data_IF_177183928224
#
_entry.id   IF_177183928224
#
_cell.length_a   1.000
_cell.length_b   1.000
_cell.length_c   1.000
_cell.angle_alpha   90.00
_cell.angle_beta   90.00
_cell.angle_gamma   90.00
#
_symmetry.space_group_name_H-M   'P 1'
#
loop_
_entity.id
_entity.type
_entity.pdbx_description
1 polymer ?
#
# COMPACT_ATOMS: atom_id res chain seq x y z
N UNK A 1 24.34 4.69 -12.92
CA UNK A 1 22.98 4.04 -12.62
C UNK A 1 21.75 4.42 -13.33
N UNK A 2 20.93 4.24 -14.10
CA UNK A 2 19.86 4.85 -14.62
C UNK A 2 18.63 4.86 -13.52
N UNK A 3 18.19 5.98 -12.92
CA UNK A 3 16.94 5.94 -11.70
C UNK A 3 15.94 5.98 -12.61
N UNK A 4 14.47 5.96 -11.92
CA UNK A 4 13.10 6.21 -12.22
C UNK A 4 12.69 7.21 -11.16
N UNK A 5 12.32 8.26 -10.97
CA UNK A 5 10.52 8.71 -10.08
C UNK A 5 9.76 8.21 -10.35
N UNK A 6 8.67 7.88 -9.66
CA UNK A 6 7.41 7.31 -9.85
C UNK A 6 6.65 8.27 -8.75
N UNK A 7 5.86 8.61 -9.39
CA UNK A 7 4.30 9.60 -8.80
C UNK A 7 3.74 8.83 -8.59
N UNK A 8 2.91 8.48 -7.36
CA UNK A 8 1.89 7.96 -7.29
C UNK A 8 0.31 9.13 -6.32
N UNK A 9 -0.52 9.18 -7.27
CA UNK A 9 -1.48 9.74 -6.32
C UNK A 9 -2.33 8.83 -5.73
N UNK A 10 -3.37 9.22 -4.63
CA UNK A 10 -4.48 7.78 -4.53
C UNK A 10 -5.01 8.20 -5.91
N UNK A 11 -5.69 6.83 -6.28
CA UNK A 11 -7.00 6.48 -7.05
C UNK A 11 -7.92 7.26 -6.97
N UNK A 12 -8.30 7.32 -5.55
CA UNK A 12 -9.69 7.88 -5.05
C UNK A 12 -9.59 9.10 -5.27
N UNK A 13 -8.63 10.25 -5.29
CA UNK A 13 -8.36 11.59 -5.19
C UNK A 13 -7.40 11.74 -6.27
N UNK A 14 -7.49 11.50 -7.81
CA UNK A 14 -6.81 12.03 -8.86
C UNK A 14 -5.74 13.08 -8.51
N UNK A 15 -4.76 13.80 -8.17
CA UNK A 15 -4.46 15.32 -7.98
C UNK A 15 -3.06 15.34 -8.72
N UNK A 16 -2.38 13.66 -9.60
CA UNK A 16 -1.58 14.51 -10.30
C UNK A 16 -1.78 14.80 -11.97
N UNK A 17 -2.36 15.97 -11.95
CA UNK A 17 -1.79 16.98 -13.03
C UNK A 17 -0.74 16.94 -14.03
N UNK A 18 -0.86 17.15 -15.93
CA UNK A 18 0.18 17.46 -16.27
C UNK A 18 1.26 18.36 -15.66
N UNK A 19 0.89 19.57 -15.52
CA UNK A 19 1.59 20.11 -15.04
C UNK A 19 2.36 20.46 -14.02
N UNK A 20 2.08 19.47 -12.51
CA UNK A 20 2.23 19.08 -11.57
C UNK A 20 3.78 17.93 -12.46
N UNK A 21 3.12 16.85 -13.26
CA UNK A 21 3.96 16.27 -13.82
C UNK A 21 5.47 16.84 -14.29
N UNK A 22 5.55 17.72 -15.17
CA UNK A 22 6.17 18.63 -16.01
C UNK A 22 6.93 19.58 -14.67
N UNK A 23 6.56 20.11 -13.79
CA UNK A 23 7.03 20.47 -12.37
C UNK A 23 8.19 19.76 -11.99
N UNK A 24 7.71 18.66 -11.66
CA UNK A 24 8.76 17.31 -11.08
C UNK A 24 9.83 17.37 -12.19
N UNK A 25 9.03 16.75 -13.62
CA UNK A 25 10.43 16.38 -14.26
C UNK A 25 11.15 18.02 -14.75
N UNK A 26 11.14 19.06 -14.65
CA UNK A 26 11.43 20.35 -14.62
C UNK A 26 12.50 20.20 -13.50
N UNK A 27 12.15 19.81 -12.31
CA UNK A 27 13.14 20.07 -10.97
C UNK A 27 14.43 19.25 -11.26
N UNK A 28 13.92 18.25 -11.92
CA UNK A 28 15.04 16.98 -11.98
C UNK A 28 16.06 16.89 -13.34
N UNK A 29 15.68 17.88 -14.07
CA UNK A 29 16.20 18.02 -15.74
C UNK A 29 15.91 16.69 -16.36
N UNK A 30 14.98 16.10 -15.95
CA UNK A 30 14.52 14.63 -16.91
C UNK A 30 14.61 14.55 -18.07
N UNK A 31 14.86 13.38 -18.62
CA UNK A 31 15.25 12.87 -20.18
C UNK A 31 13.93 12.46 -20.88
N UNK A 32 12.08 12.30 -19.59
CA UNK A 32 11.25 12.00 -20.66
C UNK A 32 10.10 11.87 -18.68
N UNK A 33 8.89 11.85 -19.51
CA UNK A 33 7.54 11.99 -18.60
C UNK A 33 6.65 10.92 -19.05
N UNK A 34 6.43 9.53 -18.47
CA UNK A 34 5.43 8.97 -19.37
C UNK A 34 4.26 8.63 -18.03
N UNK A 35 3.38 9.06 -18.77
CA UNK A 35 1.67 8.62 -17.70
C UNK A 35 1.69 6.84 -17.95
N UNK A 36 1.52 6.32 -16.58
CA UNK A 36 0.94 5.28 -16.55
C UNK A 36 -0.71 4.97 -15.82
N UNK A 37 -1.03 6.08 -15.70
CA UNK A 37 -2.60 6.14 -15.29
C UNK A 37 -2.72 7.91 -15.09
N UNK A 38 -4.03 8.61 -15.78
CA UNK A 38 -4.15 9.91 -16.10
C UNK A 38 -4.24 10.05 -14.65
N UNK A 39 -3.93 11.23 -13.82
CA UNK A 39 -4.03 11.43 -12.61
C UNK A 39 -3.84 10.47 -11.16
N UNK A 40 -2.89 9.84 -11.79
CA UNK A 40 -3.06 8.84 -10.28
C UNK A 40 -1.13 8.62 -10.77
N UNK A 41 -0.76 8.42 -11.89
CA UNK A 41 0.72 7.82 -11.45
C UNK A 41 1.64 8.04 -13.15
N UNK A 42 3.10 8.66 -13.03
CA UNK A 42 3.40 8.63 -14.13
C UNK A 42 4.75 8.24 -13.30
N UNK A 43 5.82 8.31 -14.64
CA UNK A 43 7.33 7.79 -14.50
C UNK A 43 8.00 8.56 -15.02
N UNK A 44 9.27 9.62 -14.35
CA UNK A 44 10.04 10.27 -14.67
C UNK A 44 11.60 9.67 -14.81
N UNK A 45 12.03 9.56 -15.75
CA UNK A 45 13.64 9.32 -16.36
C UNK A 45 14.58 10.06 -15.51
N UNK A 46 15.63 9.61 -15.17
CA UNK A 46 16.27 10.52 -14.18
C UNK A 46 17.89 10.13 -15.37
N UNK A 47 18.35 11.39 -15.16
CA UNK A 47 20.00 11.62 -15.79
C UNK A 47 20.67 10.56 -15.45
N UNK A 48 21.65 9.82 -15.89
CA UNK A 48 22.09 9.08 -15.10
C UNK A 48 23.47 8.90 -14.51
N UNK A 49 23.82 10.38 -14.05
CA UNK A 49 24.48 10.89 -12.74
C UNK A 49 23.64 11.44 -12.00
N UNK A 50 22.19 11.09 -12.05
CA UNK A 50 21.56 11.97 -10.67
C UNK A 50 21.69 11.02 -9.29
N UNK A 51 22.03 11.54 -8.45
CA UNK A 51 22.05 11.05 -6.97
C UNK A 51 20.38 11.15 -6.64
N UNK A 52 20.35 9.90 -6.14
CA UNK A 52 18.59 9.33 -5.68
C UNK A 52 17.90 10.07 -4.77
N UNK A 53 18.42 10.76 -3.75
CA UNK A 53 18.23 11.88 -1.98
C UNK A 53 17.91 13.09 -3.04
N UNK A 54 18.92 13.54 -3.81
CA UNK A 54 18.64 15.00 -4.15
C UNK A 54 17.70 14.85 -5.19
N UNK A 55 17.64 13.83 -5.92
CA UNK A 55 16.04 14.05 -7.18
C UNK A 55 14.93 14.16 -6.31
N UNK A 56 14.70 12.76 -5.06
CA UNK A 56 13.83 13.29 -4.36
C UNK A 56 12.85 14.32 -3.58
N UNK A 57 14.19 14.81 -3.44
CA UNK A 57 14.40 16.17 -2.33
C UNK A 57 13.65 17.35 -3.15
N UNK A 58 14.40 17.59 -4.93
CA UNK A 58 13.94 18.20 -5.57
C UNK A 58 12.56 18.21 -5.72
N UNK A 59 11.86 17.09 -6.86
CA UNK A 59 10.81 16.73 -6.69
C UNK A 59 9.27 17.13 -5.76
N UNK A 60 9.97 16.38 -4.57
CA UNK A 60 9.09 16.93 -2.87
C UNK A 60 9.05 18.33 -3.03
N UNK A 61 9.94 19.08 -2.99
CA UNK A 61 10.16 20.59 -2.91
C UNK A 61 8.99 21.21 -4.45
N UNK A 62 9.12 20.66 -5.57
CA UNK A 62 8.52 21.13 -6.67
C UNK A 62 6.98 20.92 -6.47
N UNK A 63 6.72 19.60 -5.73
CA UNK A 63 5.52 18.96 -5.32
C UNK A 63 4.72 19.42 -3.65
N UNK A 64 5.63 20.44 -3.10
CA UNK A 64 5.09 21.00 -1.50
C UNK A 64 3.78 21.42 -1.66
N UNK A 65 3.05 20.60 -0.90
CA UNK A 65 1.91 20.03 -0.47
C UNK A 65 0.91 19.84 -0.85
N UNK A 66 1.93 18.59 -2.34
CA UNK A 66 0.69 18.21 -3.09
C UNK A 66 0.90 16.81 -1.87
N UNK A 67 -0.58 16.19 -2.09
CA UNK A 67 -0.47 14.46 -1.68
C UNK A 67 -0.37 13.36 -2.94
N UNK A 68 1.41 13.46 -2.90
CA UNK A 68 1.86 12.75 -3.86
C UNK A 68 2.74 11.94 -3.35
N UNK A 69 3.13 10.50 -3.35
CA UNK A 69 4.22 9.83 -2.86
C UNK A 69 4.96 9.75 -3.83
N UNK A 70 6.69 9.87 -3.64
CA UNK A 70 7.81 9.68 -4.65
C UNK A 70 8.46 8.51 -4.18
N UNK A 71 8.72 8.31 -5.38
CA UNK A 71 9.58 6.60 -5.21
C UNK A 71 10.77 6.45 -6.60
N UNK A 72 11.76 6.42 -5.23
CA UNK A 72 13.07 6.75 -6.29
C UNK A 72 13.62 5.24 -6.48
N UNK A 73 13.78 4.58 -7.55
CA UNK A 73 14.80 3.01 -8.18
C UNK A 73 15.29 2.93 -9.16
N UNK A 74 15.70 1.88 -9.11
CA UNK A 74 16.84 1.66 -10.33
C UNK A 74 15.67 1.52 -11.39
N UNK A 75 15.97 1.26 -12.61
CA UNK A 75 15.35 1.66 -13.66
C UNK A 75 15.40 0.04 -13.86
N UNK A 76 16.39 -0.65 -14.03
CA UNK A 76 16.13 -2.08 -14.55
C UNK A 76 15.69 -3.02 -13.65
N UNK A 77 15.78 -2.69 -12.07
CA UNK A 77 15.62 -3.58 -11.02
C UNK A 77 14.20 -3.39 -10.30
N UNK A 78 13.40 -2.53 -10.98
CA UNK A 78 12.24 -2.31 -10.72
C UNK A 78 10.72 -3.10 -10.71
N UNK A 79 11.35 -4.44 -12.02
CA UNK A 79 10.04 -4.99 -11.92
C UNK A 79 10.42 -6.29 -10.88
N UNK A 80 9.53 -6.43 -9.86
CA UNK A 80 9.98 -7.57 -8.93
C UNK A 80 8.96 -8.73 -9.72
N UNK A 81 9.26 -10.07 -9.80
CA UNK A 81 8.72 -11.26 -9.94
C UNK A 81 8.08 -12.25 -8.46
N UNK A 82 7.93 -11.59 -7.84
CA UNK A 82 7.65 -11.94 -6.50
C UNK A 82 7.12 -10.89 -5.77
N UNK A 83 5.49 -11.06 -5.44
CA UNK A 83 5.00 -10.03 -4.35
C UNK A 83 4.80 -10.82 -2.54
N UNK A 84 5.46 -10.50 -1.80
CA UNK A 84 4.34 -10.48 -0.62
C UNK A 84 3.84 -10.14 -0.19
N UNK A 85 2.69 -9.83 0.60
CA UNK A 85 2.47 -9.12 1.08
C UNK A 85 1.38 -9.44 3.05
N UNK A 86 1.24 -8.99 3.54
CA UNK A 86 0.15 -8.61 4.47
C UNK A 86 -1.08 -9.33 4.17
N UNK A 87 -2.18 -9.35 4.70
CA UNK A 87 -3.48 -9.49 4.72
C UNK A 87 -3.99 -8.11 5.47
N UNK A 88 -4.12 -8.28 6.94
CA UNK A 88 -5.18 -7.16 7.30
C UNK A 88 -4.15 -5.52 7.15
N UNK A 89 -5.22 -4.73 7.10
CA UNK A 89 -4.63 -3.38 7.01
C UNK A 89 -3.89 -3.06 5.99
N UNK A 90 -3.55 -4.44 4.87
CA UNK A 90 -3.08 -4.12 3.76
C UNK A 90 -3.24 -4.21 2.55
N UNK A 91 -3.81 -5.92 1.95
CA UNK A 91 -4.50 -6.33 1.38
C UNK A 91 -5.85 -6.05 0.94
N UNK A 92 -6.57 -5.83 2.60
CA UNK A 92 -7.86 -5.50 3.01
C UNK A 92 -8.05 -4.27 4.03
N UNK A 93 -9.05 -3.43 4.03
CA UNK A 93 -8.93 -2.47 5.11
C UNK A 93 -9.34 -2.54 6.06
N UNK A 94 -9.54 -3.71 6.81
CA UNK A 94 -10.06 -4.29 8.30
C UNK A 94 -8.70 -5.16 8.77
N UNK A 95 -8.83 -5.52 9.96
CA UNK A 95 -8.53 -6.31 10.84
C UNK A 95 -9.25 -7.75 10.94
N UNK A 96 -9.03 -8.72 10.62
CA UNK A 96 -10.40 -9.90 11.00
C UNK A 96 -10.64 -10.65 11.70
N UNK A 97 -9.68 -9.98 12.45
CA UNK A 97 -9.99 -10.86 14.34
C UNK A 97 -11.14 -9.91 14.47
N UNK A 98 -10.99 -8.77 14.81
CA UNK A 98 -11.86 -7.44 15.13
C UNK A 98 -13.36 -7.38 14.42
N UNK A 99 -13.00 -7.74 13.12
CA UNK A 99 -14.29 -7.96 12.69
C UNK A 99 -15.38 -8.94 13.03
N UNK A 100 -14.13 -10.46 13.13
CA UNK A 100 -14.86 -11.77 14.09
C UNK A 100 -15.52 -10.97 15.53
N UNK A 101 -14.68 -10.43 16.21
CA UNK A 101 -15.59 -10.01 17.51
C UNK A 101 -16.34 -8.72 17.57
N UNK A 102 -16.99 -8.26 16.45
CA UNK A 102 -18.15 -7.20 16.61
C UNK A 102 -19.10 -8.37 16.31
N UNK A 103 -19.17 -9.27 15.66
CA UNK A 103 -20.79 -10.18 15.50
C UNK A 103 -21.18 -10.84 17.02
N UNK A 104 -20.21 -10.23 18.32
CA UNK A 104 -20.92 -10.58 19.60
C UNK A 104 -20.46 -9.65 20.66
N UNK A 105 -19.90 -8.41 20.30
CA UNK A 105 -20.10 -7.00 20.33
C UNK A 105 -18.92 -6.73 21.54
N UNK A 106 -17.61 -7.49 20.91
CA UNK A 106 -16.23 -7.46 21.74
C UNK A 106 -15.71 -6.54 21.14
N UNK A 107 -15.51 -5.97 19.95
CA UNK A 107 -14.88 -4.91 19.00
C UNK A 107 -14.32 -4.44 19.72
N UNK A 108 -14.46 -3.37 20.72
CA UNK A 108 -13.68 -2.15 21.32
C UNK A 108 -12.60 -3.25 22.63
N UNK A 109 -13.39 -4.51 22.80
CA UNK A 109 -11.87 -5.21 23.39
C UNK A 109 -10.88 -5.85 22.61
N UNK A 110 -11.13 -6.43 21.74
CA UNK A 110 -10.21 -7.08 20.85
C UNK A 110 -9.30 -5.79 19.91
N UNK A 111 -9.68 -4.02 19.73
CA UNK A 111 -9.49 -3.43 18.80
C UNK A 111 -7.96 -2.73 19.38
N UNK A 112 -8.90 -2.92 21.29
CA UNK A 112 -7.88 -2.39 21.55
C UNK A 112 -6.19 -3.40 21.96
N UNK A 113 -6.79 -4.41 22.29
CA UNK A 113 -5.07 -5.27 22.06
C UNK A 113 -4.84 -5.91 20.91
N UNK A 114 -5.35 -5.28 20.13
CA UNK A 114 -4.61 -5.07 18.13
C UNK A 114 -3.73 -4.02 18.46
N UNK A 115 -4.46 -2.99 18.84
CA UNK A 115 -3.64 -1.06 18.84
C UNK A 115 -2.77 -1.69 19.46
N UNK A 116 -2.76 -2.22 20.57
CA UNK A 116 -1.02 -2.28 21.46
C UNK A 116 -0.28 -3.09 21.20
N UNK A 117 -0.81 -4.15 20.16
CA UNK A 117 0.43 -5.16 19.82
C UNK A 117 0.97 -4.65 18.69
N UNK A 118 0.63 -3.56 17.57
CA UNK A 118 0.74 -2.99 16.54
C UNK A 118 2.03 -1.94 17.14
N UNK A 119 1.54 -1.09 18.24
CA UNK A 119 2.69 0.01 18.57
C UNK A 119 3.55 -0.73 19.40
N UNK A 120 4.11 -1.78 19.70
CA UNK A 120 4.83 -2.81 20.36
C UNK A 120 4.89 -2.83 21.59
N UNK A 121 3.64 -2.21 22.45
CA UNK A 121 3.61 -2.31 23.80
C UNK A 121 3.21 -3.59 24.37
N UNK A 122 3.20 -4.30 23.24
CA UNK A 122 3.02 -5.84 23.93
C UNK A 122 3.30 -7.04 22.79
N UNK A 123 3.47 -7.90 23.48
CA UNK A 123 4.40 -9.28 22.10
C UNK A 123 3.13 -9.80 21.88
N UNK A 124 3.47 -9.69 20.18
CA UNK A 124 2.54 -10.33 19.48
C UNK A 124 1.64 -11.34 19.62
N UNK A 125 2.62 -12.81 20.09
CA UNK A 125 2.19 -14.27 20.14
C UNK A 125 1.16 -14.46 21.46
N UNK A 126 1.35 -13.30 22.70
CA UNK A 126 0.23 -13.21 23.85
C UNK A 126 -1.14 -12.40 23.04
N UNK A 127 -0.98 -11.25 22.52
CA UNK A 127 -1.54 -10.48 22.01
C UNK A 127 -2.81 -11.41 21.36
N UNK A 128 -1.89 -12.40 20.37
CA UNK A 128 -3.05 -13.14 19.21
C UNK A 128 -3.54 -14.03 20.40
N UNK A 129 -2.78 -14.64 21.07
CA UNK A 129 -3.82 -15.67 22.18
C UNK A 129 -4.84 -15.44 22.75
N UNK A 130 -4.55 -14.11 23.02
CA UNK A 130 -5.63 -13.16 23.99
C UNK A 130 -7.02 -13.43 23.19
N UNK A 131 -6.55 -12.00 22.28
CA UNK A 131 -7.89 -11.97 20.93
C UNK A 131 -8.44 -13.16 20.45
N UNK A 132 -7.69 -14.12 20.59
CA UNK A 132 -8.53 -15.42 19.68
C UNK A 132 -9.10 -15.80 20.96
N UNK A 133 -8.85 -16.08 22.39
CA UNK A 133 -9.52 -16.82 23.68
C UNK A 133 -11.22 -16.02 23.53
N UNK A 134 -11.20 -14.99 23.12
CA UNK A 134 -12.38 -14.03 23.21
C UNK A 134 -13.33 -14.77 22.31
N UNK A 135 -12.40 -15.04 21.18
CA UNK A 135 -13.95 -15.39 20.52
C UNK A 135 -14.51 -17.04 20.65
N UNK A 136 -13.58 -17.68 22.02
CA UNK A 136 -14.51 -19.20 22.07
C UNK A 136 -16.20 -19.14 22.19
N UNK A 137 -16.25 -20.13 21.60
CA UNK A 137 -17.94 -20.06 21.15
C UNK A 137 -18.54 -19.79 20.33
N UNK A 138 -17.91 -18.63 19.45
CA UNK A 138 -18.84 -18.00 18.23
C UNK A 138 -18.58 -19.31 17.15
N UNK A 139 -19.75 -19.37 16.59
CA UNK A 139 -20.26 -20.53 15.15
C UNK A 139 -19.78 -20.24 13.81
N UNK A 140 -18.55 -21.44 13.36
CA UNK A 140 -17.84 -21.45 12.14
C UNK A 140 -18.66 -20.10 11.33
N UNK A 141 -19.88 -20.38 11.16
CA UNK A 141 -20.48 -19.51 10.28
C UNK A 141 -20.52 -18.24 10.40
N UNK A 142 -20.06 -17.45 11.46
CA UNK A 142 -19.47 -16.06 11.81
C UNK A 142 -18.45 -15.63 10.77
N UNK A 143 -17.73 -16.67 9.91
CA UNK A 143 -16.14 -15.95 9.65
C UNK A 143 -17.06 -16.01 7.76
N UNK A 144 -17.75 -16.31 7.50
CA UNK A 144 -18.84 -16.14 6.31
C UNK A 144 -19.89 -14.99 6.11
N UNK A 145 -20.14 -14.69 7.06
CA UNK A 145 -21.30 -13.41 7.76
C UNK A 145 -19.81 -12.22 7.92
N UNK A 146 -18.82 -12.36 8.35
CA UNK A 146 -17.40 -11.40 8.51
C UNK A 146 -17.03 -11.21 6.99
N UNK A 147 -16.62 -12.03 6.37
CA UNK A 147 -16.23 -11.69 4.77
C UNK A 147 -16.87 -11.32 3.69
N UNK A 148 -18.69 -11.73 4.16
CA UNK A 148 -19.32 -10.83 3.13
C UNK A 148 -19.84 -9.67 3.49
N UNK A 149 -19.75 -8.98 4.74
CA UNK A 149 -20.69 -7.76 4.90
C UNK A 149 -19.32 -7.22 5.77
N UNK A 150 -18.16 -7.21 6.03
CA UNK A 150 -17.01 -6.11 6.26
C UNK A 150 -15.74 -6.35 5.77
N UNK A 151 -15.41 -7.17 5.06
CA UNK A 151 -14.45 -7.58 4.32
C UNK A 151 -14.44 -6.46 2.72
N UNK A 152 -13.37 -5.51 2.83
CA UNK A 152 -13.06 -4.60 1.32
C UNK A 152 -11.91 -4.61 1.42
N UNK A 153 -11.45 -5.05 -0.21
CA UNK A 153 -10.32 -4.85 -0.50
C UNK A 153 -9.98 -3.63 -0.75
N UNK A 154 -8.49 -3.37 -0.69
CA UNK A 154 -7.50 -2.29 -1.01
C UNK A 154 -7.64 -1.52 -1.96
N UNK A 155 -8.06 -0.48 -2.41
CA UNK A 155 -8.00 0.21 -3.26
C UNK A 155 -6.36 0.09 -4.22
N UNK A 156 -6.96 -0.71 -5.79
CA UNK A 156 -5.63 -0.88 -6.69
C UNK A 156 -5.26 -2.61 -6.30
N UNK A 157 -5.69 -2.82 -5.27
CA UNK A 157 -5.28 -4.44 -4.77
C UNK A 157 -5.41 -5.51 -6.13
N UNK A 158 -6.66 -5.23 -6.52
CA UNK A 158 -7.23 -6.52 -7.68
C UNK A 158 -6.29 -6.16 -8.51
N UNK A 159 -6.08 -4.84 -9.37
CA UNK A 159 -5.32 -4.68 -10.44
C UNK A 159 -3.82 -5.23 -10.38
N UNK A 160 -3.16 -4.98 -9.09
CA UNK A 160 -2.23 -5.34 -8.81
C UNK A 160 -1.58 -6.55 -9.06
N UNK A 161 -2.54 -7.66 -8.70
CA UNK A 161 -2.64 -8.91 -8.25
C UNK A 161 -2.63 -9.38 -9.84
N UNK A 162 -4.27 -8.61 -10.78
CA UNK A 162 -4.07 -9.14 -11.79
C UNK A 162 -2.63 -8.57 -12.75
N UNK A 163 -2.10 -7.67 -12.71
CA UNK A 163 -0.86 -7.40 -13.28
C UNK A 163 0.35 -8.28 -13.17
N UNK A 164 0.63 -8.39 -11.95
CA UNK A 164 1.43 -9.51 -11.54
C UNK A 164 0.89 -10.80 -12.59
N UNK A 165 -0.36 -11.34 -12.40
CA UNK A 165 -0.42 -12.50 -13.05
C UNK A 165 -0.01 -12.64 -14.58
N UNK A 166 -0.74 -11.36 -14.92
CA UNK A 166 -0.36 -11.51 -16.63
C UNK A 166 0.90 -11.29 -16.99
N UNK A 167 1.88 -10.97 -15.91
CA UNK A 167 3.48 -11.66 -16.25
C UNK A 167 3.81 -12.69 -16.01
N UNK A 168 3.38 -13.59 -15.39
CA UNK A 168 3.52 -14.81 -15.02
C UNK A 168 4.43 -14.79 -13.64
N UNK A 169 4.10 -13.87 -12.82
CA UNK A 169 4.63 -13.72 -11.49
C UNK A 169 4.12 -14.05 -10.52
N UNK A 170 4.63 -14.31 -9.17
CA UNK A 170 3.80 -15.20 -7.96
C UNK A 170 3.52 -13.75 -7.12
N UNK A 171 2.79 -13.97 -6.62
CA UNK A 171 2.00 -13.50 -5.40
C UNK A 171 1.62 -14.47 -4.43
N UNK A 172 1.96 -14.01 -3.06
CA UNK A 172 1.61 -14.94 -1.91
C UNK A 172 0.98 -13.71 -0.85
N UNK A 173 0.24 -14.61 0.14
CA UNK A 173 -0.39 -13.64 1.33
C UNK A 173 0.84 -14.22 2.65
N UNK A 174 1.07 -13.38 3.51
CA UNK A 174 1.73 -13.89 4.90
C UNK A 174 0.86 -13.29 6.01
N UNK A 175 0.15 -13.69 6.74
CA UNK A 175 -0.45 -13.38 8.11
C UNK A 175 -0.46 -13.78 8.91
#
# INVERSE_FOLDING_TARGET
>A
MAFVATLIANPSNPVLTPALGEAAAKAVNASGLYWLADGVACDIALPSSTNAEEARNAIAEALTGQPIDIVIQEQDQRRKKLLIADMDSTMIGQECIDELAAEVGLKDKVSTITARAMNGEIAFEPALRERVALLKGLPVSVVAVALKKNITLTPGGKELIATMKAKGYYTALVS
#
